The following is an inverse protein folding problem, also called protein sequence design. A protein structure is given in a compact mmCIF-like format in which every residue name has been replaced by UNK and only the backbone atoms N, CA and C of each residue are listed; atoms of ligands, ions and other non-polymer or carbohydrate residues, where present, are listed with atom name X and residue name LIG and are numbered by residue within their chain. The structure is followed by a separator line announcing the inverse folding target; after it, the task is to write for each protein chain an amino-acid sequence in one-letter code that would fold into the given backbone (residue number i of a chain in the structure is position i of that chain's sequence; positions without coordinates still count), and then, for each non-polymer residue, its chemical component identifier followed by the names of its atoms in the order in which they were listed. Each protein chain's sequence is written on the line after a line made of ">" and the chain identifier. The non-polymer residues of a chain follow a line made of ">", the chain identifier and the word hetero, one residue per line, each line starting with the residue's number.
data_IF_719878156089
#
_entry.id   IF_719878156089
#
_cell.length_a   1.000
_cell.length_b   1.000
_cell.length_c   1.000
_cell.angle_alpha   90.00
_cell.angle_beta   90.00
_cell.angle_gamma   90.00
#
_symmetry.space_group_name_H-M   'P 1'
#
loop_
_entity.id
_entity.type
_entity.pdbx_description
1 polymer ?
#
# COMPACT_ATOMS: atom_id res chain seq x y z
N UNK A 1 44.16 19.21 26.44
CA UNK A 1 42.62 18.98 27.01
C UNK A 1 42.21 19.60 25.87
N UNK A 2 41.66 18.97 24.59
CA UNK A 2 41.00 19.26 23.45
C UNK A 2 39.48 18.51 22.94
N UNK A 3 38.61 19.31 23.56
CA UNK A 3 37.56 18.66 23.14
C UNK A 3 37.02 18.57 21.57
N UNK A 4 37.37 17.37 20.87
CA UNK A 4 36.57 17.39 19.52
C UNK A 4 35.64 17.28 19.59
N UNK A 5 34.37 18.38 19.36
CA UNK A 5 33.12 18.81 19.32
C UNK A 5 33.03 17.31 18.26
N UNK A 6 31.74 16.40 18.27
CA UNK A 6 31.24 15.38 17.70
C UNK A 6 30.18 16.46 16.71
N UNK A 7 30.35 17.04 15.73
CA UNK A 7 29.12 17.83 15.17
C UNK A 7 28.37 16.44 14.33
N UNK A 8 27.33 16.60 14.90
CA UNK A 8 26.51 15.60 14.46
C UNK A 8 25.90 15.92 12.91
N UNK A 9 25.61 15.38 11.66
CA UNK A 9 25.37 16.20 10.81
C UNK A 9 24.00 16.86 10.80
N UNK A 10 23.83 18.06 10.41
CA UNK A 10 22.42 18.84 10.41
C UNK A 10 21.57 18.07 9.55
N UNK A 11 20.50 17.57 9.92
CA UNK A 11 19.81 16.74 8.70
C UNK A 11 19.29 18.16 8.13
N UNK A 12 19.87 17.38 6.66
CA UNK A 12 19.13 18.21 5.54
C UNK A 12 17.79 18.38 5.32
N UNK A 13 17.47 19.42 5.11
CA UNK A 13 16.16 20.05 5.03
C UNK A 13 15.64 19.40 3.61
N UNK A 14 14.30 18.85 3.94
CA UNK A 14 14.11 17.93 2.78
C UNK A 14 13.87 18.94 1.63
N UNK A 15 14.84 18.25 0.50
CA UNK A 15 14.56 18.88 -0.80
C UNK A 15 13.25 18.49 -1.23
N UNK A 16 12.20 19.05 -1.54
CA UNK A 16 11.09 18.98 -2.32
C UNK A 16 11.66 18.22 -3.46
N UNK A 17 11.71 17.07 -3.70
CA UNK A 17 11.56 16.13 -4.81
C UNK A 17 11.09 16.77 -6.11
N UNK A 18 12.23 17.47 -7.14
CA UNK A 18 11.70 17.52 -8.30
C UNK A 18 11.06 16.79 -9.45
N UNK A 19 9.76 16.82 -8.87
CA UNK A 19 8.21 15.47 -9.26
C UNK A 19 7.97 16.17 -10.85
N UNK A 20 8.30 15.27 -11.68
CA UNK A 20 7.18 15.98 -13.15
C UNK A 20 6.17 15.41 -12.43
N UNK A 21 5.10 16.24 -13.59
CA UNK A 21 3.90 16.48 -13.56
C UNK A 21 3.21 14.86 -14.13
N UNK A 22 3.43 14.12 -14.03
CA UNK A 22 3.69 12.76 -14.10
C UNK A 22 3.80 12.06 -12.64
N UNK A 23 4.90 12.03 -12.15
CA UNK A 23 5.25 11.10 -10.97
C UNK A 23 4.47 11.71 -10.10
N UNK A 24 4.57 13.30 -9.90
CA UNK A 24 3.10 13.93 -8.48
C UNK A 24 1.92 13.21 -8.92
N UNK A 25 1.12 12.46 -10.10
CA UNK A 25 0.07 11.83 -9.94
C UNK A 25 -0.07 10.49 -9.46
N UNK A 26 1.13 9.66 -10.27
CA UNK A 26 1.63 8.46 -9.50
C UNK A 26 1.70 8.63 -8.01
N UNK A 27 2.37 9.22 -7.57
CA UNK A 27 2.46 9.34 -6.18
C UNK A 27 1.22 9.67 -5.39
N UNK A 28 0.87 10.56 -5.92
CA UNK A 28 -0.55 10.54 -5.30
C UNK A 28 -1.33 9.67 -5.34
N UNK A 29 -1.61 8.60 -6.00
CA UNK A 29 -2.04 7.40 -6.28
C UNK A 29 -1.56 6.40 -5.68
N UNK A 30 -0.43 6.27 -5.04
CA UNK A 30 0.36 5.77 -3.95
C UNK A 30 -0.10 6.04 -2.82
N UNK A 31 0.18 7.34 -2.50
CA UNK A 31 -0.57 7.49 -1.34
C UNK A 31 -2.32 7.74 -0.90
N UNK A 32 -2.83 7.31 -1.94
CA UNK A 32 -4.32 6.78 -1.59
C UNK A 32 -4.34 5.26 -2.05
N UNK A 33 -3.57 4.98 -2.49
CA UNK A 33 -3.44 3.54 -2.19
C UNK A 33 -2.96 2.98 -1.06
N UNK A 34 -2.16 3.38 -0.37
CA UNK A 34 -1.52 3.06 0.95
C UNK A 34 -2.58 3.20 2.21
N UNK A 35 -2.81 4.26 1.98
CA UNK A 35 -3.97 4.98 2.79
C UNK A 35 -4.77 3.59 3.05
N UNK A 36 -5.33 3.43 1.79
CA UNK A 36 -6.59 1.95 1.48
C UNK A 36 -5.61 0.93 2.34
N UNK A 37 -4.70 0.73 2.28
CA UNK A 37 -4.14 -0.56 2.51
C UNK A 37 -3.96 -0.94 3.76
N UNK A 38 -3.54 0.73 4.59
CA UNK A 38 -3.49 0.97 6.21
C UNK A 38 -5.17 -0.01 6.68
N UNK A 39 -5.79 1.16 6.20
CA UNK A 39 -7.30 0.70 6.51
C UNK A 39 -8.34 -0.84 6.18
N UNK A 40 -7.32 -1.81 4.96
CA UNK A 40 -7.96 -2.94 4.77
C UNK A 40 -7.23 -3.85 5.73
N UNK A 41 -5.91 -3.80 6.50
CA UNK A 41 -5.34 -4.66 7.63
C UNK A 41 -5.95 -3.82 8.73
N UNK A 42 -6.57 -2.05 8.97
CA UNK A 42 -7.55 -1.82 10.50
C UNK A 42 -8.64 -3.00 10.37
N UNK A 43 -9.51 -2.65 9.08
CA UNK A 43 -10.52 -3.25 8.79
C UNK A 43 -10.31 -5.06 9.54
N UNK A 44 -9.76 -5.92 8.76
CA UNK A 44 -9.40 -7.20 9.48
C UNK A 44 -8.64 -7.58 10.81
N UNK A 45 -8.17 -6.12 10.91
CA UNK A 45 -8.17 -6.50 12.57
C UNK A 45 -9.36 -6.17 13.59
N UNK A 46 -10.22 -5.22 13.38
CA UNK A 46 -11.46 -4.70 13.63
C UNK A 46 -12.20 -6.59 14.04
N UNK A 47 -12.25 -7.29 12.79
CA UNK A 47 -13.02 -8.56 12.73
C UNK A 47 -12.27 -9.53 13.18
N UNK A 48 -11.12 -9.81 13.35
CA UNK A 48 -10.23 -10.51 13.77
C UNK A 48 -10.11 -10.64 15.57
N UNK A 49 -10.38 -9.18 16.08
CA UNK A 49 -10.53 -9.12 17.61
C UNK A 49 -12.16 -9.41 18.06
N UNK A 50 -12.88 -8.56 17.12
CA UNK A 50 -14.28 -9.73 17.24
C UNK A 50 -14.94 -10.87 17.83
N UNK A 51 -13.45 -12.01 16.66
CA UNK A 51 -14.14 -13.33 16.45
C UNK A 51 -12.96 -13.90 17.56
N UNK A 52 -12.54 -13.17 18.26
CA UNK A 52 -10.91 -13.75 18.70
C UNK A 52 -10.33 -14.62 18.03
N UNK A 53 -10.07 -14.48 16.78
CA UNK A 53 -8.50 -15.05 15.90
C UNK A 53 -7.61 -14.23 16.17
N UNK A 54 -6.87 -15.27 16.83
CA UNK A 54 -5.94 -14.40 16.99
C UNK A 54 -4.17 -14.42 16.03
N UNK A 55 -4.47 -15.65 14.95
CA UNK A 55 -3.90 -15.59 13.69
C UNK A 55 -4.66 -14.47 12.69
N UNK A 56 -5.47 -14.28 13.02
CA UNK A 56 -6.07 -13.17 11.58
C UNK A 56 -5.43 -12.06 11.99
N UNK A 57 -5.35 -11.82 13.45
CA UNK A 57 -4.98 -10.21 13.95
C UNK A 57 -3.59 -10.15 14.10
N UNK A 58 -2.83 -11.52 14.41
CA UNK A 58 -1.17 -11.38 14.27
C UNK A 58 -0.92 -11.01 12.57
N UNK A 59 -1.49 -12.08 11.68
CA UNK A 59 -1.35 -11.29 10.31
C UNK A 59 -2.04 -9.65 9.99
N UNK A 60 -2.82 -9.30 10.40
CA UNK A 60 -3.40 -7.87 10.17
C UNK A 60 -2.46 -6.77 10.78
N UNK A 61 -1.35 -7.35 11.73
CA UNK A 61 -0.73 -6.20 12.42
C UNK A 61 0.54 -6.15 11.81
N UNK A 62 0.85 -7.40 11.61
CA UNK A 62 2.61 -7.33 10.49
C UNK A 62 2.35 -6.60 9.81
N UNK A 63 1.35 -7.12 8.44
CA UNK A 63 1.54 -6.54 7.04
C UNK A 63 1.11 -5.49 7.07
N UNK A 64 0.41 -5.02 8.21
CA UNK A 64 -0.53 -3.42 8.62
C UNK A 64 0.54 -2.20 8.98
N UNK A 65 1.77 -2.82 9.65
CA UNK A 65 2.92 -2.27 9.98
C UNK A 65 3.43 -1.63 8.98
N UNK A 66 3.77 -2.85 8.16
CA UNK A 66 4.50 -2.65 6.62
C UNK A 66 3.99 -1.18 5.69
N UNK A 67 2.56 -1.23 5.42
CA UNK A 67 1.59 -0.09 4.78
C UNK A 67 1.89 0.96 5.41
N UNK A 68 2.03 0.92 6.40
CA UNK A 68 1.90 2.21 6.99
C UNK A 68 3.49 3.22 7.38
N UNK A 69 4.50 2.25 7.10
CA UNK A 69 5.88 2.61 6.81
C UNK A 69 5.69 2.54 5.47
N UNK A 70 5.50 2.09 4.06
CA UNK A 70 5.22 2.59 2.71
C UNK A 70 4.45 3.90 2.94
N UNK A 71 3.05 4.10 3.76
CA UNK A 71 2.67 5.28 3.40
C UNK A 71 3.38 6.92 3.91
N UNK A 72 4.38 6.16 5.28
CA UNK A 72 5.34 7.27 5.59
C UNK A 72 6.21 7.58 4.87
N UNK A 73 6.74 6.41 4.04
CA UNK A 73 7.87 6.84 2.64
C UNK A 73 7.07 7.79 1.69
N UNK A 74 6.42 7.54 1.14
CA UNK A 74 5.48 8.14 0.08
C UNK A 74 5.04 9.06 0.35
N UNK A 75 4.49 9.94 1.97
CA UNK A 75 4.48 10.81 2.59
C UNK A 75 5.60 12.08 2.66
N UNK A 76 6.61 11.16 2.51
CA UNK A 76 8.34 11.92 2.21
C UNK A 76 8.39 12.58 1.35
N UNK A 77 8.37 11.76 -0.55
CA UNK A 77 8.38 11.86 -1.50
C UNK A 77 6.95 13.10 -1.91
N UNK A 78 5.94 12.83 -1.20
CA UNK A 78 4.94 13.68 -1.54
C UNK A 78 4.21 14.68 -0.60
N UNK A 79 4.54 16.22 -1.19
CA UNK A 79 3.75 17.31 0.24
C UNK A 79 2.81 17.02 -0.11
N UNK A 80 2.20 17.61 1.09
CA UNK A 80 0.76 17.50 1.78
C UNK A 80 -0.29 18.47 0.62
N UNK A 81 0.37 19.22 0.45
CA UNK A 81 -0.44 20.16 -0.83
C UNK A 81 -1.06 19.39 -2.13
N UNK A 82 0.03 18.14 -2.37
CA UNK A 82 -0.20 17.33 -3.93
C UNK A 82 -0.99 16.23 -3.22
N UNK A 83 -0.93 15.29 -1.52
CA UNK A 83 -1.52 13.84 -1.21
C UNK A 83 -2.85 13.89 -2.00
N UNK A 84 -3.64 12.90 -2.07
CA UNK A 84 -5.01 12.50 -2.32
C UNK A 84 -5.83 13.01 -1.48
N UNK A 85 -6.80 13.40 -1.92
CA UNK A 85 -7.75 14.81 -1.60
C UNK A 85 -9.09 13.71 -0.61
N UNK A 86 -9.29 12.86 -1.33
CA UNK A 86 -10.30 11.86 -0.51
C UNK A 86 -10.05 11.24 0.45
N UNK A 87 -9.04 11.07 1.19
CA UNK A 87 -8.86 10.66 1.97
C UNK A 87 -9.95 10.14 3.18
N UNK A 88 -10.94 10.51 3.44
CA UNK A 88 -11.99 10.01 4.24
C UNK A 88 -13.32 8.50 3.50
N UNK A 89 -12.87 8.73 2.14
CA UNK A 89 -13.38 8.03 1.24
C UNK A 89 -12.60 6.41 1.14
N UNK A 90 -11.14 6.52 1.14
CA UNK A 90 -10.43 5.89 0.94
C UNK A 90 -10.13 4.85 2.08
N UNK A 91 -10.19 5.61 3.32
CA UNK A 91 -9.84 4.86 4.79
C UNK A 91 -11.15 4.24 4.73
N UNK A 92 -12.42 4.60 4.30
CA UNK A 92 -13.69 3.90 4.61
C UNK A 92 -13.98 2.48 3.32
N UNK A 93 -13.36 2.82 2.16
CA UNK A 93 -13.13 1.68 1.50
C UNK A 93 -12.08 0.92 1.48
N UNK A 94 -11.52 1.07 2.12
CA UNK A 94 -10.19 0.23 2.63
C UNK A 94 -10.83 -0.92 3.51
N UNK A 95 -11.00 0.19 4.63
CA UNK A 95 -11.58 -0.94 6.12
C UNK A 95 -12.92 -1.88 5.68
N UNK A 96 -13.59 -1.56 4.64
CA UNK A 96 -14.58 -2.00 3.97
C UNK A 96 -13.82 -3.74 3.43
N UNK A 97 -12.96 -3.25 2.45
CA UNK A 97 -12.66 -4.10 1.72
C UNK A 97 -11.81 -4.93 2.76
N UNK A 98 -10.86 -4.79 3.76
CA UNK A 98 -10.94 -5.65 4.75
C UNK A 98 -11.38 -6.56 5.56
N UNK A 99 -12.36 -5.66 6.12
CA UNK A 99 -13.82 -6.14 7.30
C UNK A 99 -14.74 -7.14 6.32
N UNK A 100 -15.01 -6.87 5.39
CA UNK A 100 -16.09 -7.78 4.55
C UNK A 100 -15.51 -9.13 4.61
N UNK A 101 -14.15 -9.42 3.89
CA UNK A 101 -13.83 -10.90 3.60
C UNK A 101 -13.90 -11.32 4.83
N UNK A 102 -13.21 -10.70 6.37
CA UNK A 102 -12.33 -10.75 7.53
C UNK A 102 -14.22 -11.84 8.14
N UNK A 103 -15.01 -11.31 8.00
CA UNK A 103 -16.41 -11.87 8.53
C UNK A 103 -16.41 -13.69 8.10
N UNK A 104 -16.33 -13.38 6.72
CA UNK A 104 -16.13 -15.31 6.27
C UNK A 104 -14.83 -15.58 6.69
N UNK A 105 -13.40 -15.16 7.21
CA UNK A 105 -12.77 -15.91 7.48
C UNK A 105 -11.00 -15.88 7.22
N UNK A 106 -10.51 -16.31 7.60
CA UNK A 106 -8.90 -16.50 7.35
C UNK A 106 -9.06 -16.45 5.64
N UNK A 107 -8.95 -17.74 4.97
CA UNK A 107 -9.00 -17.92 3.63
C UNK A 107 -9.53 -16.54 3.14
N UNK A 108 -10.71 -16.19 2.94
CA UNK A 108 -11.65 -14.64 2.26
C UNK A 108 -10.38 -13.73 2.45
N UNK A 109 -9.80 -13.58 3.44
CA UNK A 109 -8.81 -12.41 3.83
C UNK A 109 -7.60 -12.60 2.85
N UNK A 110 -7.18 -13.89 2.96
CA UNK A 110 -5.79 -13.90 2.41
C UNK A 110 -6.24 -14.22 0.94
N UNK A 111 -7.14 -14.50 0.25
CA UNK A 111 -7.68 -13.92 -1.04
C UNK A 111 -7.60 -13.23 -1.76
N UNK A 112 -8.13 -11.97 -0.54
CA UNK A 112 -8.31 -10.62 -0.73
C UNK A 112 -7.45 -9.93 -1.06
N UNK A 113 -6.14 -10.34 0.17
CA UNK A 113 -5.19 -9.40 -0.10
C UNK A 113 -4.22 -9.73 -1.12
N UNK A 114 -4.08 -11.17 -1.62
CA UNK A 114 -3.88 -11.41 -2.83
C UNK A 114 -4.03 -10.98 -4.09
N UNK A 115 -5.22 -10.70 -4.13
CA UNK A 115 -5.92 -9.91 -5.38
C UNK A 115 -5.40 -8.45 -5.02
N UNK A 116 -5.43 -7.73 -3.87
CA UNK A 116 -4.70 -6.81 -3.75
C UNK A 116 -3.49 -6.34 -4.22
N UNK A 117 -2.91 -7.11 -3.80
CA UNK A 117 -1.05 -6.95 -4.24
C UNK A 117 -0.83 -7.29 -5.31
N UNK A 118 -1.61 -8.45 -5.79
CA UNK A 118 -1.60 -8.45 -7.34
C UNK A 118 -1.86 -6.90 -8.14
N UNK A 119 -2.33 -6.70 -7.51
CA UNK A 119 -2.82 -5.26 -8.47
C UNK A 119 -1.69 -4.31 -8.06
N UNK A 120 -1.04 -3.98 -6.74
CA UNK A 120 -0.47 -2.94 -6.60
C UNK A 120 1.23 -3.14 -7.00
N UNK A 121 1.67 -4.65 -7.05
CA UNK A 121 2.79 -4.86 -7.82
C UNK A 121 3.09 -4.62 -9.17
N UNK A 122 1.67 -4.75 -9.89
CA UNK A 122 1.69 -4.28 -11.21
C UNK A 122 1.38 -2.68 -11.59
N UNK A 123 1.51 -1.74 -10.13
CA UNK A 123 0.72 -0.67 -10.24
C UNK A 123 1.86 0.13 -10.24
N UNK A 124 2.88 -0.66 -9.33
CA UNK A 124 4.42 -0.18 -9.01
C UNK A 124 5.78 -0.50 -9.85
N UNK A 125 4.91 -1.87 -10.51
CA UNK A 125 5.83 -2.21 -12.11
C UNK A 125 5.80 -1.36 -12.94
N UNK A 126 4.36 -0.08 -13.14
CA UNK A 126 4.65 0.63 -14.41
C UNK A 126 5.24 2.25 -14.18
N UNK A 127 5.38 2.43 -13.00
CA UNK A 127 6.13 3.24 -12.16
C UNK A 127 7.66 3.42 -12.40
N UNK A 128 7.99 1.71 -11.88
CA UNK A 128 9.70 1.32 -11.85
C UNK A 128 9.64 1.73 -14.00
N UNK A 129 9.22 1.01 -14.46
CA UNK A 129 9.32 0.93 -15.75
C UNK A 129 9.64 2.33 -16.52
N UNK A 130 8.21 3.36 -16.31
CA UNK A 130 8.75 4.97 -16.56
C UNK A 130 9.90 5.12 -15.90
N UNK A 131 10.53 5.37 -14.86
CA UNK A 131 11.62 5.97 -14.11
C UNK A 131 12.70 5.67 -14.81
N UNK A 132 13.26 4.22 -15.29
CA UNK A 132 13.45 3.38 -16.10
C UNK A 132 14.10 3.84 -17.36
N UNK A 133 12.72 4.37 -18.04
CA UNK A 133 12.93 4.62 -19.50
C UNK A 133 13.12 6.34 -19.37
N UNK A 134 12.76 7.07 -18.35
CA UNK A 134 12.26 8.21 -19.11
C UNK A 134 13.47 9.00 -17.33
N UNK A 135 13.76 8.10 -16.52
CA UNK A 135 14.50 9.09 -15.18
C UNK A 135 13.41 9.27 -14.68
N UNK A 136 14.11 10.04 -13.22
CA UNK A 136 13.32 10.84 -11.89
C UNK A 136 14.58 11.19 -10.68
N UNK A 137 14.14 11.56 -10.01
CA UNK A 137 14.77 12.32 -8.99
C UNK A 137 15.91 10.37 -8.19
N UNK A 138 17.02 11.03 -8.05
CA UNK A 138 17.92 10.01 -7.18
C UNK A 138 17.12 9.50 -5.90
N UNK A 139 16.68 8.03 -6.07
CA UNK A 139 16.43 7.49 -4.74
C UNK A 139 15.02 7.48 -5.03
N UNK A 140 14.00 7.98 -5.82
CA UNK A 140 12.76 7.19 -6.05
C UNK A 140 12.30 5.96 -6.63
N UNK A 141 13.72 5.71 -7.89
CA UNK A 141 13.01 4.53 -8.10
C UNK A 141 13.69 2.84 -7.38
N UNK A 142 14.71 3.32 -6.30
CA UNK A 142 14.62 2.37 -5.30
C UNK A 142 13.39 2.17 -4.26
N UNK A 143 13.11 3.07 -3.75
CA UNK A 143 12.02 2.89 -2.89
C UNK A 143 11.05 2.27 -3.46
N UNK A 144 10.28 2.42 -4.82
CA UNK A 144 9.65 1.82 -5.74
C UNK A 144 9.71 0.40 -5.56
N UNK A 145 10.95 -0.16 -5.92
CA UNK A 145 10.99 -1.06 -5.92
C UNK A 145 11.41 -2.09 -4.99
N UNK A 146 11.68 -1.28 -3.22
CA UNK A 146 11.39 -1.68 -1.94
C UNK A 146 9.84 -2.22 -1.92
N UNK A 147 9.01 -1.43 -2.03
CA UNK A 147 8.10 -1.52 -1.89
C UNK A 147 7.38 -2.26 -2.45
N UNK A 148 7.51 -2.30 -3.87
CA UNK A 148 7.19 -3.62 -4.89
C UNK A 148 7.58 -5.30 -4.26
N UNK A 149 8.57 -4.98 -3.95
CA UNK A 149 9.17 -6.60 -3.27
C UNK A 149 8.89 -6.87 -1.89
N UNK A 150 8.21 -5.58 -1.31
CA UNK A 150 7.25 -6.18 -0.07
C UNK A 150 5.99 -6.76 -0.49
N UNK A 151 5.34 -6.06 -1.46
CA UNK A 151 4.08 -6.29 -2.54
C UNK A 151 3.78 -7.90 -2.33
N UNK A 152 5.14 -8.11 -3.37
CA UNK A 152 5.17 -9.62 -4.00
C UNK A 152 5.00 -10.60 -3.17
N UNK A 153 5.81 -10.17 -1.60
CA UNK A 153 5.73 -11.05 -0.54
C UNK A 153 4.52 -11.36 0.13
N UNK A 154 3.74 -10.15 0.35
CA UNK A 154 2.79 -10.35 0.88
C UNK A 154 1.88 -10.91 0.40
N UNK A 155 1.57 -10.51 -1.21
CA UNK A 155 0.91 -11.52 -2.44
C UNK A 155 1.11 -12.78 -2.51
N UNK A 156 2.48 -13.58 -2.59
CA UNK A 156 2.84 -14.48 -2.48
C UNK A 156 2.36 -15.58 -1.37
N UNK A 157 2.90 -15.01 -0.12
CA UNK A 157 2.45 -15.81 1.30
C UNK A 157 0.28 -15.26 1.20
N UNK A 158 0.05 -14.57 0.78
CA UNK A 158 -1.57 -14.63 1.09
C UNK A 158 -2.22 -15.89 0.24
N UNK A 159 -1.61 -15.43 -1.23
CA UNK A 159 -2.10 -16.87 -1.94
C UNK A 159 -1.48 -18.24 -1.85
N UNK A 160 -0.45 -18.73 -0.84
CA UNK A 160 -0.54 -19.75 -0.10
C UNK A 160 -1.02 -20.14 0.77
N UNK A 161 -1.49 -19.01 1.31
CA UNK A 161 -2.63 -19.28 2.61
C UNK A 161 -3.98 -19.25 2.34
N UNK A 162 -4.33 -18.85 1.20
CA UNK A 162 -5.16 -18.97 0.82
C UNK A 162 -5.65 -19.95 -0.50
N UNK A 163 -4.76 -20.78 -0.68
CA UNK A 163 -4.39 -22.61 -1.80
C UNK A 163 -5.58 -22.54 -2.50
N UNK A 164 -5.17 -23.21 -3.24
CA UNK A 164 -5.76 -23.26 -4.62
C UNK A 164 -7.29 -23.40 -4.90
N UNK A 165 -7.82 -23.60 -4.10
CA UNK A 165 -9.51 -23.79 -4.43
C UNK A 165 -10.27 -22.37 -3.42
N UNK A 166 -10.32 -21.42 -4.50
CA UNK A 166 -11.30 -20.33 -4.40
C UNK A 166 -13.07 -20.46 -4.83
N UNK A 167 -13.85 -20.30 -4.13
CA UNK A 167 -15.46 -20.67 -4.41
C UNK A 167 -15.45 -19.25 -5.29
N UNK A 168 -16.34 -19.75 -6.60
CA UNK A 168 -16.82 -18.26 -7.16
C UNK A 168 -17.36 -17.09 -7.07
N UNK A 169 -17.94 -17.22 -5.61
CA UNK A 169 -18.24 -15.72 -5.10
C UNK A 169 -17.06 -15.09 -4.64
N UNK A 170 -16.02 -16.01 -3.87
CA UNK A 170 -14.80 -15.52 -3.75
C UNK A 170 -13.85 -14.90 -5.09
N UNK A 171 -13.78 -15.56 -6.22
CA UNK A 171 -13.33 -15.38 -6.92
C UNK A 171 -13.99 -13.51 -7.89
N UNK A 172 -15.40 -13.85 -7.73
CA UNK A 172 -15.96 -13.05 -8.03
C UNK A 172 -15.70 -11.54 -7.25
N UNK A 173 -15.27 -11.55 -6.14
CA UNK A 173 -14.98 -10.65 -4.85
C UNK A 173 -13.88 -10.06 -5.59
N UNK A 174 -12.69 -11.19 -5.46
CA UNK A 174 -11.39 -10.63 -5.80
C UNK A 174 -11.17 -9.98 -7.10
N UNK A 175 -12.30 -10.17 -8.07
CA UNK A 175 -12.10 -9.14 -9.57
C UNK A 175 -12.63 -8.27 -9.00
N UNK A 176 -13.74 -7.98 -8.26
CA UNK A 176 -14.45 -6.72 -7.96
C UNK A 176 -13.46 -5.64 -7.33
N UNK A 177 -12.97 -6.35 -6.39
CA UNK A 177 -11.67 -5.77 -5.34
C UNK A 177 -10.70 -5.72 -6.63
N UNK A 178 -9.97 -6.12 -7.33
CA UNK A 178 -8.51 -5.49 -7.93
C UNK A 178 -9.37 -4.24 -9.73
N UNK A 179 -10.87 -4.80 -9.76
CA UNK A 179 -10.75 -3.15 -10.82
C UNK A 179 -11.59 -2.48 -9.70
N UNK A 180 -12.18 -2.58 -8.68
CA UNK A 180 -12.19 -1.21 -7.58
C UNK A 180 -10.91 -0.38 -7.11
N UNK A 181 -9.61 -0.96 -7.40
CA UNK A 181 -8.70 -0.47 -6.75
C UNK A 181 -8.03 0.27 -8.38
N UNK A 182 -8.17 -0.56 -9.69
CA UNK A 182 -7.90 0.34 -10.67
C UNK A 182 -8.68 1.57 -10.96
N UNK A 183 -9.57 1.94 -10.69
CA UNK A 183 -10.30 2.45 -10.71
C UNK A 183 -9.89 3.95 -9.71
N UNK A 184 -10.11 3.31 -8.58
CA UNK A 184 -9.75 4.30 -7.24
C UNK A 184 -8.30 5.16 -7.57
N UNK A 185 -6.94 4.31 -8.56
CA UNK A 185 -6.27 4.60 -9.21
C UNK A 185 -6.07 5.93 -9.83
N UNK A 186 -7.41 5.39 -10.80
CA UNK A 186 -7.36 6.93 -11.83
C UNK A 186 -8.19 8.01 -11.28
N UNK A 187 -8.85 8.03 -10.26
CA UNK A 187 -9.36 8.90 -9.46
C UNK A 187 -8.32 9.78 -8.79
N UNK A 188 -7.66 8.84 -7.89
CA UNK A 188 -6.68 9.54 -7.02
C UNK A 188 -5.33 10.48 -8.27
N UNK A 189 -5.15 9.96 -9.54
CA UNK A 189 -4.09 10.33 -10.16
C UNK A 189 -4.41 11.65 -10.44
N UNK A 190 -6.27 12.13 -10.75
CA UNK A 190 -6.47 13.37 -11.18
C UNK A 190 -6.88 14.40 -9.70
N UNK A 191 -7.02 13.77 -8.92
CA UNK A 191 -7.75 14.43 -7.75
C UNK A 191 -6.83 14.74 -6.04
#
# INVERSE_FOLDING_TARGET
>A
MTIVQHIKPIPQQPVTPNLTSYLQRELRSDHAGETGAVYIYQGIAAVARWRGDAEMLSFAKAHGATEADHLTEVERWLPASQRSLLLGPWRLAGWLTGALPAVFGRRAVYATIAAVETFVDQHYQQQIDHLQKFGGPEGLLALLIQCQADEQHHRDESAALAGEKISLVLRAWCWIVGQGSGAAVVLARRI
#
